data_IF_146089041509
#
_entry.id   IF_146089041509
#
_cell.length_a   1.000
_cell.length_b   1.000
_cell.length_c   1.000
_cell.angle_alpha   90.00
_cell.angle_beta   90.00
_cell.angle_gamma   90.00
#
_symmetry.space_group_name_H-M   'P 1'
#
loop_
_entity.id
_entity.type
_entity.pdbx_description
1 polymer ?
#
# COMPACT_ATOMS: atom_id res chain seq x y z
N UNK A 1 -21.58 2.26 26.81
CA UNK A 1 -21.54 1.54 27.42
C UNK A 1 -21.05 1.08 25.33
N UNK A 2 -20.29 1.65 25.25
CA UNK A 2 -19.95 1.55 23.59
C UNK A 2 -18.54 0.22 23.71
N UNK A 3 -18.97 -0.62 23.62
CA UNK A 3 -18.41 -1.91 22.92
C UNK A 3 -17.91 -1.56 21.38
N UNK A 4 -17.30 -0.45 21.70
CA UNK A 4 -16.12 -0.46 20.32
C UNK A 4 -15.55 -2.03 19.51
N UNK A 5 -16.68 -2.68 18.80
CA UNK A 5 -16.00 -4.07 18.55
C UNK A 5 -14.56 -4.09 18.04
N UNK A 6 -13.51 -3.66 18.80
CA UNK A 6 -11.83 -4.04 18.49
C UNK A 6 -11.97 -5.03 17.36
N UNK A 7 -12.16 -5.01 16.43
CA UNK A 7 -11.71 -5.81 14.95
C UNK A 7 -10.53 -6.49 15.57
N UNK A 8 -10.67 -8.05 15.89
CA UNK A 8 -9.55 -8.58 16.36
C UNK A 8 -8.72 -8.93 14.94
N UNK A 9 -7.37 -8.28 14.24
CA UNK A 9 -6.63 -8.70 13.38
C UNK A 9 -6.49 -9.66 13.19
N UNK A 10 -5.94 -10.48 14.26
CA UNK A 10 -6.12 -12.05 13.64
C UNK A 10 -6.97 -13.04 13.60
N UNK A 11 -8.14 -12.57 13.67
CA UNK A 11 -9.27 -13.22 12.93
C UNK A 11 -9.59 -12.80 11.93
N UNK A 12 -9.27 -11.43 11.14
CA UNK A 12 -9.44 -10.84 10.08
C UNK A 12 -8.26 -11.76 8.72
N UNK A 13 -7.22 -12.11 9.86
CA UNK A 13 -6.29 -12.72 8.87
C UNK A 13 -6.16 -13.88 8.72
N UNK A 14 -6.32 -14.74 10.12
CA UNK A 14 -7.43 -16.53 9.33
C UNK A 14 -8.30 -16.70 8.84
N UNK A 15 -9.31 -15.12 8.72
CA UNK A 15 -10.42 -15.53 7.56
C UNK A 15 -10.01 -15.11 6.48
N UNK A 16 -9.37 -14.51 5.99
CA UNK A 16 -8.83 -14.32 4.36
C UNK A 16 -7.68 -15.06 4.09
N UNK A 17 -6.81 -15.74 5.36
CA UNK A 17 -6.13 -16.78 4.78
C UNK A 17 -6.96 -17.82 4.57
N UNK A 18 -7.70 -18.30 4.96
CA UNK A 18 -8.87 -19.30 4.84
C UNK A 18 -9.42 -19.38 3.53
N UNK A 19 -10.09 -18.20 3.35
CA UNK A 19 -10.78 -17.62 1.74
C UNK A 19 -9.74 -18.20 0.54
N UNK A 20 -8.45 -17.56 0.83
CA UNK A 20 -7.37 -17.35 -0.37
C UNK A 20 -6.82 -19.07 -0.45
N UNK A 21 -7.04 -19.65 0.57
CA UNK A 21 -6.57 -21.16 0.32
C UNK A 21 -7.97 -22.01 0.09
N UNK A 22 -8.80 -21.83 0.45
CA UNK A 22 -10.30 -22.12 -0.59
C UNK A 22 -10.85 -21.49 -2.19
N UNK A 23 -9.29 -20.59 -2.16
CA UNK A 23 -9.96 -20.28 -3.28
C UNK A 23 -11.11 -19.52 -3.95
N UNK A 24 -11.17 -18.72 -3.04
CA UNK A 24 -12.21 -17.92 -2.46
C UNK A 24 -11.72 -16.58 -2.58
N UNK A 25 -11.24 -16.27 -3.44
CA UNK A 25 -10.51 -14.42 -3.57
C UNK A 25 -11.85 -13.32 -3.76
N UNK A 26 -12.73 -13.47 -3.95
CA UNK A 26 -13.39 -13.10 -4.01
C UNK A 26 -14.32 -12.11 -2.81
N UNK A 27 -14.45 -13.34 -1.99
CA UNK A 27 -14.92 -13.18 -0.87
C UNK A 27 -13.94 -12.75 0.60
N UNK A 28 -12.74 -12.81 0.45
CA UNK A 28 -11.45 -12.16 0.73
C UNK A 28 -11.02 -10.90 0.83
N UNK A 29 -11.52 -10.75 -0.65
CA UNK A 29 -11.07 -9.28 -1.20
C UNK A 29 -12.44 -8.30 -0.65
N UNK A 30 -13.69 -9.16 -0.35
CA UNK A 30 -14.70 -8.19 0.22
C UNK A 30 -14.32 -8.09 1.59
N UNK A 31 -13.88 -9.08 2.62
CA UNK A 31 -13.46 -9.07 3.78
C UNK A 31 -12.76 -7.78 3.52
N UNK A 32 -11.37 -7.83 2.79
CA UNK A 32 -10.50 -6.53 2.80
C UNK A 32 -10.90 -5.16 2.63
N UNK A 33 -11.58 -5.09 1.97
CA UNK A 33 -12.68 -3.61 1.35
C UNK A 33 -13.38 -3.30 2.63
N UNK A 34 -13.30 -4.47 3.58
CA UNK A 34 -14.39 -3.77 4.79
C UNK A 34 -13.61 -3.37 5.96
N UNK A 35 -12.27 -2.98 5.89
CA UNK A 35 -11.41 -2.71 6.57
C UNK A 35 -10.83 -1.81 6.82
N UNK A 36 -10.97 -0.78 8.03
CA UNK A 36 -10.60 0.23 8.24
C UNK A 36 -8.87 0.65 7.75
N UNK A 37 -8.80 1.58 7.38
CA UNK A 37 -7.24 1.66 6.93
C UNK A 37 -6.06 1.51 7.99
N UNK A 38 -6.20 1.75 9.02
CA UNK A 38 -5.27 1.23 10.20
C UNK A 38 -4.77 0.07 10.13
N UNK A 39 -5.95 -1.08 10.21
CA UNK A 39 -6.15 -2.18 10.46
C UNK A 39 -5.63 -3.13 9.05
N UNK A 40 -5.65 -2.66 7.95
CA UNK A 40 -5.39 -2.73 7.02
C UNK A 40 -3.97 -2.89 6.99
N UNK A 41 -2.92 -2.40 7.44
CA UNK A 41 -1.55 -1.97 7.11
C UNK A 41 -1.54 -3.30 8.01
N UNK A 42 -2.08 -3.40 9.09
CA UNK A 42 -1.69 -4.75 9.97
C UNK A 42 -2.23 -5.96 10.07
N UNK A 43 -3.43 -6.03 9.30
CA UNK A 43 -3.97 -7.55 8.41
C UNK A 43 -2.42 -7.47 7.42
N UNK A 44 -2.37 -6.72 6.05
CA UNK A 44 -1.18 -7.38 5.07
C UNK A 44 0.06 -7.46 5.40
N UNK A 45 0.15 -7.01 7.02
CA UNK A 45 2.18 -7.37 7.27
C UNK A 45 2.08 -8.84 8.02
N UNK A 46 0.71 -8.84 8.45
CA UNK A 46 0.30 -10.76 9.32
C UNK A 46 0.40 -11.74 8.39
N UNK A 47 -0.68 -11.51 7.03
CA UNK A 47 -0.57 -12.26 6.24
C UNK A 47 0.60 -12.60 5.45
N UNK A 48 0.37 -14.32 5.31
CA UNK A 48 1.64 -14.84 4.52
C UNK A 48 2.03 -14.72 3.11
N UNK A 49 3.02 -14.62 2.24
CA UNK A 49 3.40 -14.00 1.41
C UNK A 49 2.87 -14.64 0.78
N UNK A 50 2.24 -15.75 0.40
CA UNK A 50 1.64 -16.50 -1.15
C UNK A 50 -0.47 -15.63 -0.92
N UNK A 51 -0.43 -15.72 0.39
CA UNK A 51 -1.96 -14.86 0.55
C UNK A 51 -2.00 -13.71 0.32
N UNK A 52 -0.82 -12.88 0.91
CA UNK A 52 -0.85 -11.37 0.36
C UNK A 52 -1.01 -10.72 -0.96
N UNK A 53 0.23 -11.63 -1.43
CA UNK A 53 0.69 -11.52 -2.63
C UNK A 53 -0.91 -11.58 -3.89
N UNK A 54 -2.18 -12.28 -3.24
CA UNK A 54 -2.99 -12.58 -4.26
C UNK A 54 -3.99 -12.13 -3.64
N UNK A 55 -3.81 -11.05 -2.20
CA UNK A 55 -4.46 -10.34 -1.88
C UNK A 55 -4.60 -9.13 -2.66
N UNK A 56 -3.10 -8.54 -2.82
CA UNK A 56 -2.59 -7.54 -3.22
C UNK A 56 -2.80 -7.48 -4.70
N UNK A 57 -2.85 -8.40 -5.49
CA UNK A 57 -3.19 -8.80 -6.60
C UNK A 57 -4.94 -8.99 -7.15
N UNK A 58 -5.71 -9.12 -6.20
CA UNK A 58 -6.90 -8.81 -6.58
C UNK A 58 -7.80 -7.73 -6.04
N UNK A 59 -7.29 -6.94 -4.46
CA UNK A 59 -8.11 -5.79 -4.04
C UNK A 59 -7.37 -4.57 -5.17
N UNK A 60 -8.34 -3.29 -5.43
CA UNK A 60 -8.12 -2.35 -5.78
C UNK A 60 -7.35 -1.56 -5.67
N UNK A 61 -5.95 -1.31 -6.40
CA UNK A 61 -4.93 -0.30 -5.34
C UNK A 61 -5.32 1.06 -5.01
N UNK A 62 -6.63 1.66 -5.62
CA UNK A 62 -7.21 2.83 -5.15
C UNK A 62 -7.63 2.30 -3.32
N UNK A 63 -8.41 1.73 -2.82
CA UNK A 63 -8.34 1.22 -1.74
C UNK A 63 -7.19 1.07 -0.32
N UNK A 64 -6.09 0.71 -1.40
CA UNK A 64 -4.19 0.57 -0.56
C UNK A 64 -3.98 1.58 -0.37
N UNK A 65 -4.38 2.46 -1.47
CA UNK A 65 -3.90 4.08 -1.47
C UNK A 65 -3.68 5.09 -0.47
N UNK A 66 -4.21 5.17 0.57
CA UNK A 66 -4.73 6.09 1.68
C UNK A 66 -3.68 5.24 2.99
N UNK A 67 -3.11 3.89 2.34
CA UNK A 67 -2.53 3.59 3.57
C UNK A 67 -1.07 3.56 3.00
N UNK A 68 -0.65 3.36 1.65
CA UNK A 68 0.72 3.26 1.02
C UNK A 68 1.88 3.78 1.78
N UNK A 69 1.32 4.74 2.08
CA UNK A 69 2.82 5.99 2.83
C UNK A 69 3.11 5.50 4.33
N UNK A 70 2.18 4.91 5.00
CA UNK A 70 1.95 3.57 5.90
C UNK A 70 2.98 2.42 6.04
N UNK A 71 2.67 1.76 5.03
CA UNK A 71 3.47 0.47 4.91
C UNK A 71 4.81 0.50 5.01
N UNK A 72 5.32 -0.31 5.06
CA UNK A 72 6.80 -1.26 5.47
C UNK A 72 7.27 -1.32 3.85
N UNK A 73 8.82 -1.30 3.77
CA UNK A 73 9.01 -0.90 2.48
C UNK A 73 9.66 -2.15 1.73
N UNK A 74 9.15 -3.47 2.48
CA UNK A 74 8.74 -4.61 1.51
C UNK A 74 7.65 -4.82 0.67
N UNK A 75 6.34 -4.42 1.94
CA UNK A 75 5.18 -4.42 1.19
C UNK A 75 5.35 -3.53 -0.07
N UNK A 76 5.43 -2.23 -0.04
CA UNK A 76 5.84 -1.09 -1.32
C UNK A 76 6.74 -2.09 -1.92
N UNK A 77 7.38 -2.40 -2.09
CA UNK A 77 8.36 -3.37 -2.88
C UNK A 77 7.22 -4.38 -3.55
N UNK A 78 6.37 -5.45 -2.77
CA UNK A 78 5.76 -6.88 -3.39
C UNK A 78 4.53 -6.18 -4.17
N UNK A 79 4.28 -4.98 -3.59
CA UNK A 79 3.44 -4.00 -4.47
C UNK A 79 3.59 -3.26 -6.11
N UNK A 80 4.68 -2.93 -5.65
CA UNK A 80 5.14 -2.51 -7.37
C UNK A 80 5.44 -3.97 -8.00
N UNK A 81 6.13 -4.64 -7.54
CA UNK A 81 6.41 -6.25 -8.47
C UNK A 81 5.02 -6.73 -8.61
N UNK A 82 4.30 -6.58 -7.99
CA UNK A 82 2.32 -7.46 -8.37
C UNK A 82 1.79 -6.59 -9.30
N UNK A 83 2.25 -5.41 -8.99
CA UNK A 83 0.75 -4.76 -9.93
C UNK A 83 1.64 -3.56 -11.29
N UNK A 84 3.05 -3.70 -11.11
CA UNK A 84 3.60 -2.98 -11.88
C UNK A 84 3.70 -1.64 -11.88
N UNK A 85 4.92 -0.89 -12.47
CA UNK A 85 5.31 0.41 -12.36
C UNK A 85 4.30 1.35 -12.30
N UNK A 86 3.70 1.17 -13.66
CA UNK A 86 2.47 1.66 -14.43
C UNK A 86 1.48 2.21 -13.44
N UNK A 87 0.95 1.46 -12.78
CA UNK A 87 -0.36 0.88 -11.82
C UNK A 87 0.00 1.72 -10.65
N UNK A 88 0.88 1.46 -10.57
CA UNK A 88 1.29 1.65 -8.59
C UNK A 88 1.60 3.73 -9.38
N UNK A 89 1.71 3.92 -10.25
CA UNK A 89 2.13 5.56 -10.23
C UNK A 89 1.06 5.64 -10.64
N UNK A 90 0.11 5.14 -11.37
CA UNK A 90 -1.15 5.86 -11.57
C UNK A 90 -2.32 6.09 -10.56
N UNK A 91 -1.65 5.34 -9.21
CA UNK A 91 -2.59 5.72 -7.99
C UNK A 91 -1.72 6.65 -7.59
N UNK A 92 -0.58 6.78 -7.19
CA UNK A 92 0.08 7.80 -6.74
C UNK A 92 -0.04 9.33 -7.59
N UNK A 93 -0.77 9.33 -8.11
CA UNK A 93 -1.44 10.92 -8.79
C UNK A 93 -2.49 11.68 -7.93
N UNK A 94 -3.65 10.44 -7.14
CA UNK A 94 -4.38 10.70 -5.90
C UNK A 94 -3.91 10.91 -4.45
N UNK A 95 -2.76 10.11 -4.61
CA UNK A 95 -2.46 10.02 -3.07
C UNK A 95 -1.67 11.44 -2.50
N UNK A 96 -1.76 12.39 -1.84
CA UNK A 96 -0.91 13.44 -1.27
C UNK A 96 0.35 13.57 -1.56
N UNK A 97 0.77 14.58 -1.80
CA UNK A 97 2.43 14.75 -2.90
C UNK A 97 3.45 14.89 -1.58
N UNK A 98 2.91 14.97 -0.53
CA UNK A 98 3.54 14.50 1.06
C UNK A 98 4.14 12.79 0.90
N UNK A 99 2.54 12.23 1.32
CA UNK A 99 2.64 10.63 1.29
C UNK A 99 3.02 10.23 -0.19
N UNK A 100 3.34 10.99 -0.91
CA UNK A 100 4.26 10.83 -1.85
C UNK A 100 5.11 10.47 -1.65
N UNK A 101 6.41 11.28 -1.30
CA UNK A 101 7.04 11.77 -1.03
C UNK A 101 8.14 10.94 0.01
N UNK A 102 7.01 10.13 0.92
CA UNK A 102 7.54 9.06 2.48
C UNK A 102 7.61 8.03 1.32
N UNK A 103 6.11 7.67 0.47
CA UNK A 103 6.32 6.50 -0.40
C UNK A 103 7.56 6.37 -0.83
N UNK A 104 8.10 7.09 -1.75
CA UNK A 104 9.30 7.28 -3.02
C UNK A 104 10.52 7.19 -2.06
N UNK A 105 10.57 7.39 -0.70
CA UNK A 105 11.97 7.19 0.22
C UNK A 105 12.26 6.27 0.76
N UNK A 106 11.40 5.05 0.55
CA UNK A 106 10.94 3.97 1.22
C UNK A 106 11.29 2.73 -0.07
N UNK A 107 11.45 3.25 -1.50
CA UNK A 107 11.49 2.70 -2.60
C UNK A 107 13.10 2.61 -2.66
N UNK A 108 13.67 1.40 -3.15
CA UNK A 108 14.78 1.64 -4.16
C UNK A 108 15.32 2.70 -4.99
N UNK A 109 15.99 3.52 -5.29
CA UNK A 109 16.41 4.66 -5.97
C UNK A 109 15.93 4.35 -7.39
N UNK A 110 16.26 3.35 -8.16
CA UNK A 110 15.92 3.23 -9.33
C UNK A 110 14.32 3.07 -9.51
N UNK A 111 13.49 2.39 -8.91
CA UNK A 111 12.21 2.37 -8.80
C UNK A 111 11.60 3.68 -8.73
N UNK A 112 11.80 4.87 -7.72
CA UNK A 112 11.73 5.87 -7.43
C UNK A 112 12.06 6.89 -8.45
N UNK A 113 13.12 7.06 -9.27
CA UNK A 113 13.44 7.90 -10.49
C UNK A 113 12.20 7.29 -11.61
N UNK A 114 11.99 6.09 -11.80
CA UNK A 114 11.17 5.62 -12.98
C UNK A 114 10.01 6.11 -12.69
N UNK A 115 9.52 6.11 -11.24
CA UNK A 115 8.16 6.44 -10.49
C UNK A 115 8.21 7.93 -10.93
N UNK A 116 9.21 8.68 -10.43
CA UNK A 116 8.99 10.30 -10.78
C UNK A 116 8.76 10.58 -12.06
N UNK A 117 9.86 9.64 -12.92
CA UNK A 117 9.42 9.73 -14.87
C UNK A 117 8.33 9.57 -15.25
N UNK A 118 7.16 9.19 -14.72
CA UNK A 118 5.81 8.46 -15.15
C UNK A 118 5.12 9.41 -14.82
N UNK A 119 4.72 9.74 -13.46
CA UNK A 119 4.30 11.04 -13.05
C UNK A 119 3.92 12.23 -13.84
N UNK A 120 2.56 12.82 -13.58
CA UNK A 120 2.52 14.42 -14.81
C UNK A 120 3.43 14.99 -13.98
N UNK A 121 3.56 15.98 -14.79
CA UNK A 121 5.12 16.83 -14.59
C UNK A 121 4.94 18.14 -13.01
N UNK A 122 3.31 18.08 -12.70
CA UNK A 122 2.70 19.42 -12.08
C UNK A 122 3.47 18.34 -10.80
N UNK A 123 2.99 17.10 -10.47
CA UNK A 123 2.81 15.69 -9.25
C UNK A 123 4.09 15.59 -8.73
N UNK A 124 5.15 15.44 -10.28
CA UNK A 124 6.40 15.23 -10.15
C UNK A 124 6.77 16.38 -9.58
N UNK A 125 6.81 17.91 -9.58
CA UNK A 125 7.29 18.50 -9.51
C UNK A 125 7.16 19.15 -8.03
N UNK A 126 5.96 19.08 -7.26
CA UNK A 126 5.83 19.00 -6.02
C UNK A 126 6.05 17.99 -5.03
N UNK A 127 6.36 16.98 -5.63
CA UNK A 127 7.01 15.29 -4.73
C UNK A 127 8.51 16.08 -4.62
N UNK A 128 9.10 16.36 -5.85
CA UNK A 128 10.46 16.60 -5.63
C UNK A 128 11.05 17.69 -4.72
N UNK A 129 10.28 18.56 -4.57
CA UNK A 129 10.81 19.81 -3.55
C UNK A 129 10.38 19.25 -2.31
N UNK A 130 9.41 18.07 -2.26
CA UNK A 130 9.42 17.24 -0.61
C UNK A 130 10.99 16.79 -0.67
N UNK A 131 10.40 15.87 -1.80
CA UNK A 131 12.21 15.11 -1.58
C UNK A 131 13.24 15.38 -1.58
N UNK A 132 13.39 16.59 -1.51
CA UNK A 132 14.78 18.13 -1.29
C UNK A 132 14.85 18.29 -0.02
N UNK A 133 13.64 18.25 0.99
CA UNK A 133 13.59 18.95 2.07
C UNK A 133 13.03 17.72 3.19
N UNK A 134 13.07 16.59 3.07
CA UNK A 134 13.70 15.45 4.11
C UNK A 134 14.73 15.58 4.98
N UNK A 135 14.10 15.83 6.39
CA UNK A 135 15.33 15.81 7.39
C UNK A 135 16.12 15.01 7.07
N UNK A 136 16.46 13.89 6.45
CA UNK A 136 17.82 13.12 6.16
C UNK A 136 19.00 13.77 5.40
N UNK A 137 18.46 15.34 4.83
CA UNK A 137 19.94 16.05 4.29
C UNK A 137 19.93 17.11 5.43
N UNK A 138 19.16 17.36 6.57
CA UNK A 138 20.09 17.71 7.62
C UNK A 138 21.13 16.92 8.54
N UNK A 139 22.30 16.61 7.80
CA UNK A 139 23.12 15.80 8.56
C UNK A 139 24.44 16.37 7.96
#
# INVERSE_FOLDING_TARGET
MDVKNAINIEEIVNTVSMLVEQQRIYEAVKVVLSIEPHDLIDVLDRLENSVRRKIISAVPLTHIASVLARLPDELLYEIVISRGLSEFTRVLIDVPPDDVADILQKLPSRIRSQILNLLPPWKAEEVTKLLRYSPESAG
#
